data_IF_577872986266
#
_entry.id   IF_577872986266
#
_cell.length_a   1.000
_cell.length_b   1.000
_cell.length_c   1.000
_cell.angle_alpha   90.00
_cell.angle_beta   90.00
_cell.angle_gamma   90.00
#
_symmetry.space_group_name_H-M   'P 1'
#
loop_
_entity.id
_entity.type
_entity.pdbx_description
1 polymer ?
#
# COMPACT_ATOMS: atom_id res chain seq x y z
N UNK A 1 -31.38 -52.65 1.53
CA UNK A 1 -30.05 -53.61 1.29
C UNK A 1 -29.25 -54.05 0.00
N UNK A 2 -28.19 -54.06 0.28
CA UNK A 2 -27.07 -53.75 0.79
C UNK A 2 -25.85 -53.53 -0.07
N UNK A 3 -24.91 -52.93 -0.31
CA UNK A 3 -23.69 -53.55 -0.06
C UNK A 3 -22.68 -52.01 -0.77
N UNK A 4 -21.69 -52.45 -0.65
CA UNK A 4 -20.53 -52.40 1.07
C UNK A 4 -19.49 -51.13 1.45
N UNK A 5 -19.28 -51.54 2.73
CA UNK A 5 -18.80 -50.63 3.14
C UNK A 5 -16.70 -50.47 2.88
N UNK A 6 -15.96 -49.52 2.48
CA UNK A 6 -14.96 -49.60 1.85
C UNK A 6 -14.52 -48.95 3.34
N UNK A 7 -13.90 -49.37 4.50
CA UNK A 7 -12.49 -48.68 5.28
C UNK A 7 -11.47 -48.67 4.75
N UNK A 8 -11.05 -47.43 4.65
CA UNK A 8 -9.54 -47.38 4.18
C UNK A 8 -9.20 -46.20 5.34
N UNK A 9 -8.16 -46.61 6.31
CA UNK A 9 -7.62 -45.49 7.43
C UNK A 9 -6.24 -44.93 6.91
N UNK A 10 -6.88 -43.61 6.43
CA UNK A 10 -6.02 -42.59 6.05
C UNK A 10 -5.16 -42.71 7.52
N UNK A 11 -3.94 -42.81 7.52
CA UNK A 11 -2.61 -42.74 7.69
C UNK A 11 -2.41 -41.26 8.34
N UNK A 12 -2.41 -40.87 9.32
CA UNK A 12 -1.86 -39.61 9.91
C UNK A 12 -0.48 -38.68 9.50
N UNK A 13 -0.77 -37.65 8.72
CA UNK A 13 -0.21 -37.21 7.89
C UNK A 13 -0.11 -35.62 9.04
N UNK A 14 0.70 -35.49 9.40
CA UNK A 14 0.92 -34.27 10.72
C UNK A 14 0.61 -33.02 9.53
N UNK A 15 0.35 -31.71 10.30
CA UNK A 15 -0.69 -30.79 10.01
C UNK A 15 0.62 -29.67 9.12
N UNK A 16 0.57 -30.08 7.26
CA UNK A 16 0.81 -29.11 6.84
C UNK A 16 0.22 -27.57 6.79
N UNK A 17 0.65 -27.00 7.43
CA UNK A 17 0.66 -25.47 7.82
C UNK A 17 2.03 -24.95 7.97
N UNK A 18 1.95 -23.92 6.54
CA UNK A 18 0.88 -22.71 6.48
C UNK A 18 1.46 -22.43 4.75
N UNK A 19 0.62 -22.52 3.52
CA UNK A 19 0.60 -21.47 2.45
C UNK A 19 0.15 -20.01 2.99
N UNK A 20 1.40 -19.33 3.84
CA UNK A 20 1.26 -18.33 3.82
C UNK A 20 1.57 -17.15 2.50
N UNK A 21 0.78 -17.81 1.18
CA UNK A 21 0.99 -16.36 0.30
C UNK A 21 0.04 -15.47 0.90
N UNK A 22 0.96 -14.65 1.71
CA UNK A 22 -0.23 -14.09 2.03
C UNK A 22 0.00 -12.70 0.82
N UNK A 23 -0.77 -13.05 -0.10
CA UNK A 23 -1.19 -11.57 -1.43
C UNK A 23 -1.41 -10.44 -0.76
N UNK A 24 -0.15 -10.09 -0.44
CA UNK A 24 -0.01 -8.37 -0.03
C UNK A 24 -0.54 -7.17 -1.60
N UNK A 25 -1.60 -7.63 -1.07
CA UNK A 25 -2.19 -6.44 -2.45
C UNK A 25 -1.21 -5.03 -2.91
N UNK A 26 -0.65 -4.56 -1.90
CA UNK A 26 0.07 -3.65 -2.21
C UNK A 26 1.44 -3.98 -2.32
N UNK A 27 2.36 -3.27 -3.18
CA UNK A 27 3.58 -3.48 -3.70
C UNK A 27 4.07 -2.91 -2.39
N UNK A 28 5.15 -3.70 -1.50
CA UNK A 28 6.05 -3.72 -0.68
C UNK A 28 7.64 -2.70 -1.03
N UNK A 29 7.88 -2.45 -2.36
CA UNK A 29 9.11 -2.00 -2.78
C UNK A 29 8.48 -1.17 -4.57
N UNK A 30 9.00 0.00 -4.69
CA UNK A 30 8.77 0.61 -5.84
C UNK A 30 10.27 2.00 -5.97
N UNK A 31 10.16 2.60 -6.60
CA UNK A 31 11.58 2.81 -7.65
C UNK A 31 10.69 4.56 -7.61
N UNK A 32 10.96 5.63 -6.55
CA UNK A 32 10.55 6.90 -6.05
C UNK A 32 12.26 7.62 -7.51
N UNK A 33 11.20 8.23 -8.26
CA UNK A 33 11.55 9.00 -9.53
C UNK A 33 11.79 10.95 -9.31
N UNK A 34 12.69 11.67 -9.21
CA UNK A 34 12.48 13.07 -8.98
C UNK A 34 11.47 13.53 -10.73
N UNK A 35 10.64 13.45 -10.42
CA UNK A 35 9.72 13.65 -11.77
C UNK A 35 10.03 15.59 -12.27
N UNK A 36 9.51 16.75 -11.47
CA UNK A 36 9.64 17.83 -11.96
C UNK A 36 10.30 18.87 -10.84
N UNK A 37 11.43 19.65 -10.94
CA UNK A 37 11.53 20.63 -10.02
C UNK A 37 10.28 22.06 -10.45
N UNK A 38 9.26 21.96 -9.83
CA UNK A 38 8.36 22.69 -9.99
C UNK A 38 8.44 23.97 -9.58
N UNK A 39 8.52 25.35 -10.53
CA UNK A 39 9.36 26.16 -10.03
C UNK A 39 8.04 26.54 -8.53
N UNK A 40 9.21 26.27 -7.53
CA UNK A 40 8.33 26.31 -6.20
C UNK A 40 8.26 27.36 -5.32
N UNK A 41 8.49 27.11 -4.14
CA UNK A 41 8.56 28.12 -3.03
C UNK A 41 9.88 29.26 -3.02
N UNK A 42 9.56 30.16 -3.08
CA UNK A 42 11.29 31.29 -2.84
C UNK A 42 11.98 30.88 -1.72
N UNK A 43 11.20 30.12 -0.78
CA UNK A 43 12.01 30.03 0.72
C UNK A 43 11.27 28.98 0.79
N UNK A 44 12.33 28.30 2.79
CA UNK A 44 12.12 26.66 3.11
C UNK A 44 10.75 26.49 3.44
N UNK A 45 10.20 25.11 2.75
CA UNK A 45 8.76 25.20 3.35
C UNK A 45 9.12 24.04 4.47
N UNK A 46 7.98 24.44 5.44
CA UNK A 46 8.03 24.57 6.78
C UNK A 46 6.79 23.40 7.16
N UNK A 47 6.10 23.02 5.95
CA UNK A 47 5.27 22.24 6.44
C UNK A 47 4.37 21.17 5.04
N UNK A 48 4.21 20.00 4.68
CA UNK A 48 3.24 19.44 3.76
C UNK A 48 2.42 18.40 4.49
N UNK A 49 0.86 18.49 3.91
CA UNK A 49 -0.06 17.62 4.16
C UNK A 49 -0.29 17.35 2.65
N UNK A 50 -1.29 16.02 3.11
CA UNK A 50 -1.87 15.69 2.01
C UNK A 50 -4.01 15.69 1.92
N UNK A 51 -4.52 16.64 1.42
CA UNK A 51 -5.77 16.60 0.84
C UNK A 51 -6.90 15.89 -0.03
N UNK A 52 -7.13 15.47 1.25
CA UNK A 52 -8.16 14.32 0.43
C UNK A 52 -9.48 14.75 0.11
N UNK A 53 -9.76 15.53 -0.95
CA UNK A 53 -11.40 15.80 -1.44
C UNK A 53 -11.85 15.61 -2.27
N UNK A 54 -12.02 14.39 -2.84
CA UNK A 54 -12.50 13.45 -3.80
C UNK A 54 -11.30 12.53 -4.64
N UNK A 55 -10.20 14.52 -4.93
CA UNK A 55 -9.09 13.66 -5.60
C UNK A 55 -7.77 14.12 -3.96
N UNK A 56 -6.68 13.48 -4.37
CA UNK A 56 -5.32 13.84 -3.47
C UNK A 56 -4.83 15.20 -3.57
N UNK A 57 -4.76 16.17 -3.47
CA UNK A 57 -3.78 17.06 -3.24
C UNK A 57 -2.61 17.43 -2.55
N UNK A 58 -1.33 17.59 -3.10
CA UNK A 58 -0.28 18.18 -2.06
C UNK A 58 -0.48 19.73 -1.55
N UNK A 59 -0.37 19.68 -0.19
CA UNK A 59 -0.34 21.11 0.00
C UNK A 59 0.78 21.81 0.74
N UNK A 60 1.17 22.57 0.39
CA UNK A 60 2.85 23.06 0.77
C UNK A 60 2.58 24.48 1.40
N UNK A 61 3.36 24.68 2.51
CA UNK A 61 3.50 26.30 3.63
C UNK A 61 4.90 26.47 3.18
N UNK A 62 5.07 27.41 2.83
CA UNK A 62 6.85 28.14 3.19
C UNK A 62 6.95 29.27 4.01
N UNK A 63 7.98 29.76 4.12
CA UNK A 63 8.52 30.62 5.09
C UNK A 63 8.56 32.03 3.86
N UNK A 64 7.99 31.71 2.17
CA UNK A 64 7.53 33.32 1.87
C UNK A 64 6.68 33.63 1.63
N UNK A 65 5.98 33.08 2.60
CA UNK A 65 4.64 33.23 3.16
C UNK A 65 3.48 33.20 2.33
N UNK A 66 3.56 31.58 1.27
CA UNK A 66 3.05 31.41 0.49
C UNK A 66 2.26 29.83 0.73
N UNK A 67 0.95 29.52 0.63
CA UNK A 67 1.01 28.32 0.53
C UNK A 67 0.22 27.99 -1.39
N UNK A 68 0.79 26.80 -1.55
CA UNK A 68 0.20 26.55 -2.93
C UNK A 68 -0.08 24.67 -2.75
N UNK A 69 -1.43 24.62 -3.45
CA UNK A 69 -1.83 23.24 -3.90
C UNK A 69 -1.07 22.99 -5.11
N UNK A 70 -0.97 21.49 -5.04
CA UNK A 70 -0.35 20.60 -6.44
C UNK A 70 -1.44 19.38 -6.25
N UNK A 71 -1.58 19.42 -7.93
CA UNK A 71 -2.49 18.19 -8.59
C UNK A 71 -1.86 16.73 -8.88
#
# INVERSE_FOLDING_TARGET
MTKPINTETQKLQPPNNTTETSNSAFPTTGRLELRESTKGHKNIISDLTILQAGQAFLVSSSMDGVIKIWR
#
